data_IF_489209543580
#
_entry.id   IF_489209543580
#
_cell.length_a   1.000
_cell.length_b   1.000
_cell.length_c   1.000
_cell.angle_alpha   90.00
_cell.angle_beta   90.00
_cell.angle_gamma   90.00
#
_symmetry.space_group_name_H-M   'P 1'
#
loop_
_entity.id
_entity.type
_entity.pdbx_description
1 polymer ?
#
# COMPACT_ATOMS: atom_id res chain seq x y z
N UNK A 1 -33.20 -12.42 68.37
CA UNK A 1 -34.14 -11.57 69.35
C UNK A 1 -34.50 -13.04 70.35
N UNK A 2 -34.66 -12.48 71.46
CA UNK A 2 -34.79 -13.69 72.47
C UNK A 2 -36.55 -13.65 73.06
N UNK A 3 -37.20 -14.10 72.61
CA UNK A 3 -38.84 -14.61 72.96
C UNK A 3 -38.88 -15.33 73.92
N UNK A 4 -40.05 -15.22 74.89
CA UNK A 4 -40.17 -15.87 75.81
C UNK A 4 -41.29 -17.11 75.19
N UNK A 5 -41.29 -17.83 74.81
CA UNK A 5 -41.70 -18.38 74.09
C UNK A 5 -42.46 -20.08 74.89
N UNK A 6 -43.83 -20.61 74.58
CA UNK A 6 -44.55 -21.16 74.68
C UNK A 6 -44.37 -22.71 73.64
N UNK A 7 -44.27 -24.03 73.64
CA UNK A 7 -44.64 -24.78 73.17
C UNK A 7 -45.69 -25.68 73.14
N UNK A 8 -46.75 -25.42 72.11
CA UNK A 8 -48.21 -26.72 72.36
C UNK A 8 -48.53 -27.16 71.13
N UNK A 9 -48.89 -28.03 71.63
CA UNK A 9 -49.65 -29.48 70.37
C UNK A 9 -51.03 -28.80 70.09
N UNK A 10 -51.55 -28.87 68.95
CA UNK A 10 -52.93 -28.25 68.25
C UNK A 10 -53.11 -29.52 67.39
N UNK A 11 -53.96 -30.27 67.93
CA UNK A 11 -54.52 -31.46 67.36
C UNK A 11 -55.62 -31.09 66.36
N UNK A 12 -55.70 -31.52 65.11
CA UNK A 12 -56.65 -30.81 63.71
C UNK A 12 -57.46 -32.36 64.19
N UNK A 13 -58.68 -31.98 64.44
CA UNK A 13 -59.41 -33.28 63.96
C UNK A 13 -61.10 -32.76 63.80
N UNK A 14 -62.11 -33.72 63.78
CA UNK A 14 -63.30 -33.08 63.39
C UNK A 14 -64.15 -33.54 64.58
N UNK A 15 -63.94 -34.07 65.70
CA UNK A 15 -64.46 -34.20 66.88
C UNK A 15 -64.18 -32.83 67.84
N UNK A 16 -65.55 -32.17 67.91
CA UNK A 16 -65.14 -31.22 69.58
C UNK A 16 -64.55 -31.61 70.62
N UNK A 17 -63.57 -31.17 70.97
CA UNK A 17 -63.03 -31.40 72.41
C UNK A 17 -62.55 -29.89 73.02
N UNK A 18 -62.83 -30.10 74.56
CA UNK A 18 -62.55 -28.66 75.90
C UNK A 18 -61.05 -28.36 74.67
N UNK A 19 -60.91 -27.22 74.96
CA UNK A 19 -59.79 -26.09 74.70
C UNK A 19 -58.84 -26.32 75.35
N UNK A 20 -57.41 -27.08 74.73
CA UNK A 20 -55.87 -27.28 75.33
C UNK A 20 -55.75 -26.21 76.08
N UNK A 21 -55.89 -26.08 77.70
CA UNK A 21 -55.35 -25.53 78.57
C UNK A 21 -53.61 -25.27 78.27
N UNK A 22 -53.20 -24.49 78.02
CA UNK A 22 -51.62 -24.33 77.52
C UNK A 22 -50.91 -23.82 78.87
N UNK A 23 -51.20 -23.83 79.82
CA UNK A 23 -50.94 -23.56 81.18
C UNK A 23 -49.69 -21.85 81.29
N UNK A 24 -49.77 -21.22 79.99
CA UNK A 24 -48.69 -20.49 79.33
C UNK A 24 -49.54 -18.81 79.95
N UNK A 25 -48.81 -18.30 80.63
CA UNK A 25 -48.72 -16.78 81.62
C UNK A 25 -47.57 -15.70 80.74
N UNK A 26 -48.53 -15.05 79.84
CA UNK A 26 -47.85 -13.88 79.45
C UNK A 26 -48.26 -12.51 80.84
N UNK A 27 -46.91 -11.57 80.66
CA UNK A 27 -47.23 -10.74 81.51
C UNK A 27 -47.43 -9.36 80.52
N UNK A 28 -48.47 -8.54 81.31
CA UNK A 28 -48.12 -7.09 80.18
C UNK A 28 -47.22 -6.46 80.30
N UNK A 29 -45.54 -6.99 80.56
CA UNK A 29 -44.36 -6.23 80.32
C UNK A 29 -43.88 -7.10 78.90
N UNK A 30 -44.09 -8.02 78.86
CA UNK A 30 -43.59 -9.28 77.48
C UNK A 30 -43.82 -8.73 75.92
N UNK A 31 -43.71 -7.25 76.24
CA UNK A 31 -44.01 -6.34 74.99
C UNK A 31 -42.70 -6.83 74.01
N UNK A 32 -43.59 -7.30 72.63
CA UNK A 32 -42.67 -7.80 71.86
C UNK A 32 -41.93 -8.97 72.00
N UNK A 33 -42.21 -9.80 73.23
CA UNK A 33 -41.02 -11.27 73.75
C UNK A 33 -42.35 -12.24 74.12
N UNK A 34 -43.70 -11.70 73.73
CA UNK A 34 -45.06 -13.21 73.96
C UNK A 34 -44.78 -13.67 72.99
N UNK A 35 -44.56 -14.59 72.65
CA UNK A 35 -44.50 -15.45 71.58
C UNK A 35 -45.19 -17.12 71.94
N UNK A 36 -46.67 -17.29 71.27
CA UNK A 36 -47.25 -18.60 71.40
C UNK A 36 -46.43 -18.93 69.78
N UNK A 37 -46.25 -20.94 70.08
CA UNK A 37 -45.15 -21.49 69.55
C UNK A 37 -46.25 -22.71 69.45
N UNK A 38 -46.79 -23.31 68.12
CA UNK A 38 -47.39 -24.03 67.91
C UNK A 38 -47.52 -25.57 67.16
N UNK A 39 -47.63 -26.82 67.21
CA UNK A 39 -47.11 -27.71 66.14
C UNK A 39 -48.71 -28.16 66.11
N UNK A 40 -49.04 -28.02 64.53
CA UNK A 40 -50.17 -28.58 64.48
C UNK A 40 -49.93 -30.06 63.73
N UNK A 41 -50.97 -30.84 64.57
CA UNK A 41 -50.66 -31.95 64.15
C UNK A 41 -51.97 -33.00 63.44
N UNK A 42 -52.50 -34.26 62.99
CA UNK A 42 -53.42 -34.61 63.00
C UNK A 42 -53.87 -35.80 63.94
N UNK A 43 -54.91 -36.11 63.82
CA UNK A 43 -55.31 -37.55 64.80
C UNK A 43 -54.34 -38.67 64.90
N UNK A 44 -53.38 -38.83 65.94
CA UNK A 44 -52.58 -40.04 66.18
C UNK A 44 -51.06 -39.21 66.31
N UNK A 45 -50.86 -37.62 66.00
CA UNK A 45 -49.75 -36.86 66.40
C UNK A 45 -48.72 -36.78 65.03
N UNK A 46 -49.09 -36.85 63.72
CA UNK A 46 -48.57 -37.13 62.86
C UNK A 46 -48.46 -35.17 62.05
N UNK A 47 -47.61 -34.84 61.79
CA UNK A 47 -47.41 -33.52 61.63
C UNK A 47 -48.03 -33.06 60.59
N UNK A 48 -49.26 -31.42 60.49
CA UNK A 48 -49.79 -31.08 59.11
C UNK A 48 -48.56 -30.57 58.32
N UNK A 49 -48.64 -31.06 57.37
CA UNK A 49 -47.83 -30.06 56.48
C UNK A 49 -48.81 -28.92 55.65
N UNK A 50 -48.08 -27.80 55.59
CA UNK A 50 -48.28 -26.67 54.90
C UNK A 50 -47.70 -26.46 53.79
N UNK A 51 -48.30 -26.32 52.81
CA UNK A 51 -47.86 -26.24 51.07
C UNK A 51 -47.49 -24.87 51.49
N UNK A 52 -47.06 -24.31 49.97
CA UNK A 52 -46.45 -23.03 49.92
C UNK A 52 -47.75 -22.22 49.31
N UNK A 53 -48.32 -21.04 49.69
CA UNK A 53 -49.22 -20.83 49.72
C UNK A 53 -50.37 -21.13 50.81
N UNK A 54 -50.15 -21.72 51.81
CA UNK A 54 -50.81 -22.02 53.19
C UNK A 54 -50.43 -20.55 53.87
N UNK A 55 -51.81 -20.03 54.83
CA UNK A 55 -51.63 -19.14 55.65
C UNK A 55 -52.65 -19.82 57.04
N UNK A 56 -52.18 -19.44 57.88
CA UNK A 56 -52.76 -19.98 59.65
C UNK A 56 -53.35 -18.76 60.16
N UNK A 57 -54.50 -18.48 59.93
CA UNK A 57 -55.55 -17.23 61.07
C UNK A 57 -55.33 -17.74 62.11
N UNK A 58 -54.87 -16.95 63.18
CA UNK A 58 -55.65 -17.45 65.07
C UNK A 58 -56.22 -16.09 64.84
N UNK A 59 -57.44 -16.83 65.61
CA UNK A 59 -58.27 -15.35 66.64
C UNK A 59 -57.93 -15.50 67.46
N UNK A 60 -57.84 -14.72 68.63
CA UNK A 60 -57.63 -14.44 70.09
C UNK A 60 -59.07 -13.80 70.68
N UNK A 61 -59.78 -14.02 71.39
CA UNK A 61 -60.66 -13.87 71.94
C UNK A 61 -60.40 -13.72 73.24
N UNK A 62 -61.04 -12.39 73.75
CA UNK A 62 -61.28 -12.24 75.38
C UNK A 62 -62.48 -11.39 75.90
N UNK A 63 -62.90 -11.73 77.30
CA UNK A 63 -64.15 -10.87 77.83
C UNK A 63 -63.83 -8.83 77.36
N UNK A 64 -65.22 -8.48 76.69
CA UNK A 64 -64.52 -6.71 77.01
C UNK A 64 -66.27 -6.44 77.23
N UNK A 65 -66.40 -5.25 78.28
CA UNK A 65 -67.45 -4.82 78.37
C UNK A 65 -67.87 -4.08 76.87
N UNK A 66 -67.01 -3.41 76.63
CA UNK A 66 -67.58 -2.32 75.22
C UNK A 66 -67.75 -3.08 73.96
N UNK A 67 -67.08 -4.54 73.94
CA UNK A 67 -67.39 -5.27 72.85
C UNK A 67 -68.48 -5.10 72.18
N UNK A 68 -69.09 -5.63 71.14
CA UNK A 68 -70.14 -5.97 70.66
C UNK A 68 -70.56 -7.57 70.99
N UNK A 69 -71.54 -7.98 71.46
CA UNK A 69 -71.87 -9.44 71.80
C UNK A 69 -70.54 -10.26 73.45
N UNK A 70 -70.63 -8.74 74.03
CA UNK A 70 -69.34 -8.88 75.25
C UNK A 70 -68.02 -9.16 75.17
N UNK A 71 -67.29 -9.72 74.21
CA UNK A 71 -65.76 -10.63 73.64
C UNK A 71 -65.26 -9.56 72.82
N UNK A 72 -63.97 -9.30 73.03
CA UNK A 72 -63.38 -8.65 71.66
C UNK A 72 -62.42 -9.57 71.36
N UNK A 73 -61.48 -9.16 69.81
CA UNK A 73 -61.42 -10.56 69.22
C UNK A 73 -60.52 -9.62 68.50
N UNK A 74 -59.04 -10.56 68.31
CA UNK A 74 -58.16 -10.06 67.87
C UNK A 74 -57.39 -11.34 66.82
N UNK A 75 -56.89 -10.59 65.62
CA UNK A 75 -56.76 -11.75 64.48
C UNK A 75 -55.21 -11.50 64.36
N UNK A 76 -54.26 -12.86 64.11
CA UNK A 76 -53.12 -12.97 64.10
C UNK A 76 -52.97 -13.80 62.82
N UNK A 77 -51.87 -12.87 62.14
CA UNK A 77 -51.48 -14.00 60.89
C UNK A 77 -50.38 -14.70 61.28
N UNK A 78 -50.64 -15.96 61.45
CA UNK A 78 -49.14 -17.09 61.60
C UNK A 78 -48.35 -16.87 61.03
N UNK A 79 -46.72 -16.45 61.91
CA UNK A 79 -45.74 -17.10 60.79
C UNK A 79 -45.50 -18.16 60.69
N UNK A 80 -45.55 -19.20 59.46
CA UNK A 80 -45.15 -20.54 59.48
C UNK A 80 -43.27 -20.63 59.54
N UNK A 81 -43.02 -21.19 60.67
CA UNK A 81 -41.65 -21.65 60.88
C UNK A 81 -40.99 -23.11 60.48
N UNK A 82 -41.96 -23.91 60.75
CA UNK A 82 -41.59 -25.07 59.34
C UNK A 82 -42.57 -25.50 58.79
N UNK A 83 -42.62 -25.43 57.09
CA UNK A 83 -43.73 -26.12 56.32
C UNK A 83 -43.75 -27.56 56.69
N UNK A 84 -43.12 -27.86 56.81
CA UNK A 84 -42.90 -30.29 56.54
C UNK A 84 -43.46 -30.55 58.18
N UNK A 85 -43.24 -29.89 59.46
CA UNK A 85 -43.53 -30.34 60.61
C UNK A 85 -44.64 -29.07 61.29
N UNK A 86 -45.45 -28.64 60.70
CA UNK A 86 -46.26 -27.79 60.57
C UNK A 86 -46.59 -26.91 62.28
N UNK A 87 -45.36 -26.37 62.30
CA UNK A 87 -44.80 -25.56 63.37
C UNK A 87 -44.79 -23.90 63.02
N UNK A 88 -45.77 -23.42 63.61
CA UNK A 88 -46.18 -22.11 63.76
C UNK A 88 -46.31 -21.01 65.06
N UNK A 89 -46.01 -20.11 65.22
CA UNK A 89 -45.81 -19.03 66.09
C UNK A 89 -46.78 -17.58 65.16
N UNK A 90 -47.08 -17.16 66.57
CA UNK A 90 -47.55 -15.74 66.80
C UNK A 90 -46.94 -14.90 67.85
N UNK A 91 -46.12 -13.51 67.72
CA UNK A 91 -46.04 -12.98 68.86
C UNK A 91 -47.15 -11.90 69.11
N UNK A 92 -47.67 -11.95 70.43
CA UNK A 92 -48.65 -10.90 70.59
C UNK A 92 -48.15 -9.58 70.92
N UNK A 93 -49.05 -8.46 70.25
CA UNK A 93 -48.58 -6.72 69.97
C UNK A 93 -49.48 -6.69 71.47
N UNK A 94 -48.51 -5.33 71.41
CA UNK A 94 -48.62 -4.62 72.78
C UNK A 94 -50.12 -4.26 73.38
N UNK A 95 -50.79 -4.05 72.39
CA UNK A 95 -52.52 -3.58 72.63
C UNK A 95 -53.10 -4.67 73.76
N UNK A 96 -52.91 -6.28 73.06
CA UNK A 96 -53.56 -7.32 73.89
C UNK A 96 -52.87 -7.63 75.41
N UNK A 97 -51.63 -7.28 75.25
CA UNK A 97 -50.91 -7.35 76.58
C UNK A 97 -51.54 -6.25 77.78
N UNK A 98 -52.59 -5.74 77.35
CA UNK A 98 -53.37 -4.59 78.30
C UNK A 98 -54.61 -5.53 78.59
N UNK A 99 -55.21 -6.42 78.03
CA UNK A 99 -56.00 -7.37 78.73
C UNK A 99 -55.40 -8.30 79.87
N UNK A 100 -56.36 -8.17 81.22
CA UNK A 100 -55.96 -8.94 82.12
C UNK A 100 -56.92 -10.19 82.56
N UNK A 101 -56.77 -11.54 82.62
CA UNK A 101 -57.69 -12.30 82.23
C UNK A 101 -57.09 -13.63 80.88
N UNK A 102 -58.32 -14.36 81.32
CA UNK A 102 -57.98 -15.65 80.32
C UNK A 102 -58.03 -15.17 78.57
N UNK A 103 -57.36 -15.63 77.91
CA UNK A 103 -57.72 -15.25 76.64
C UNK A 103 -57.97 -17.00 75.48
N UNK A 104 -58.88 -16.99 74.75
CA UNK A 104 -59.09 -18.25 74.12
C UNK A 104 -58.75 -17.99 72.45
N UNK A 105 -58.08 -18.79 72.77
CA UNK A 105 -57.57 -18.78 71.03
C UNK A 105 -58.13 -19.98 70.29
N UNK A 106 -58.32 -19.61 68.67
CA UNK A 106 -58.73 -20.62 68.08
C UNK A 106 -57.78 -20.20 66.66
N UNK A 107 -57.30 -21.63 66.45
CA UNK A 107 -56.05 -21.58 64.85
C UNK A 107 -57.23 -22.70 63.52
N UNK A 108 -57.05 -21.52 62.66
CA UNK A 108 -57.57 -21.65 61.33
C UNK A 108 -56.54 -21.88 60.30
N UNK A 109 -56.72 -22.97 59.00
CA UNK A 109 -55.71 -23.46 58.00
C UNK A 109 -56.36 -23.02 56.43
N UNK A 110 -55.80 -21.85 56.17
CA UNK A 110 -56.12 -21.48 54.57
C UNK A 110 -55.59 -22.31 53.57
N UNK A 111 -55.59 -23.06 52.92
CA UNK A 111 -55.19 -23.89 51.73
C UNK A 111 -54.71 -22.93 50.38
N UNK A 112 -53.55 -23.01 49.62
CA UNK A 112 -54.07 -21.87 48.16
C UNK A 112 -54.86 -22.13 47.51
N UNK A 113 -55.94 -23.10 47.43
CA UNK A 113 -56.79 -23.70 46.38
C UNK A 113 -58.24 -23.21 47.17
N UNK A 114 -58.68 -22.52 47.82
CA UNK A 114 -59.64 -21.63 48.35
C UNK A 114 -60.78 -22.63 49.34
N UNK A 115 -59.45 -23.96 50.04
CA UNK A 115 -60.25 -24.96 50.89
C UNK A 115 -59.13 -23.68 52.28
N UNK A 116 -60.57 -24.50 52.93
CA UNK A 116 -60.09 -23.31 54.52
C UNK A 116 -60.44 -24.87 55.77
N UNK A 117 -60.12 -24.73 56.98
CA UNK A 117 -59.42 -25.54 57.73
C UNK A 117 -59.70 -25.25 59.42
N UNK A 118 -61.35 -25.10 59.71
CA UNK A 118 -61.45 -24.90 61.24
C UNK A 118 -60.51 -26.14 62.09
N UNK A 119 -59.51 -25.71 62.67
CA UNK A 119 -58.85 -27.45 62.73
C UNK A 119 -59.59 -27.67 64.64
N UNK A 120 -60.61 -27.36 65.00
CA UNK A 120 -61.26 -27.85 66.08
C UNK A 120 -59.98 -27.49 67.40
N UNK A 121 -58.65 -26.52 66.89
CA UNK A 121 -57.84 -26.46 67.77
C UNK A 121 -58.00 -25.06 68.36
N UNK A 122 -58.85 -25.22 69.24
CA UNK A 122 -59.08 -24.40 70.50
C UNK A 122 -57.89 -24.34 71.81
N UNK A 123 -57.54 -23.22 72.06
CA UNK A 123 -56.34 -23.19 73.46
C UNK A 123 -56.96 -22.01 74.16
N UNK A 124 -56.24 -22.30 75.02
CA UNK A 124 -56.32 -20.97 76.48
C UNK A 124 -54.94 -20.42 77.13
N UNK A 125 -54.77 -19.35 77.15
CA UNK A 125 -53.49 -18.89 78.04
C UNK A 125 -53.78 -17.78 78.84
N UNK A 126 -53.34 -17.48 80.21
CA UNK A 126 -53.09 -16.46 80.55
C UNK A 126 -52.39 -15.01 80.49
N UNK A 127 -53.09 -13.84 80.63
CA UNK A 127 -52.20 -12.49 80.49
C UNK A 127 -52.33 -12.02 82.01
N UNK A 128 -51.67 -11.54 82.83
CA UNK A 128 -51.47 -10.80 84.05
C UNK A 128 -50.93 -9.43 83.63
N UNK A 129 -51.20 -8.85 84.80
CA UNK A 129 -50.72 -7.49 85.14
C UNK A 129 -49.04 -7.79 85.74
N UNK A 130 -48.12 -6.86 85.54
CA UNK A 130 -46.69 -6.97 85.91
C UNK A 130 -46.68 -5.58 86.62
N UNK A 131 -45.80 -5.81 88.03
CA UNK A 131 -45.90 -5.33 88.68
C UNK A 131 -45.45 -3.68 88.75
N UNK A 132 -44.19 -3.63 87.26
CA UNK A 132 -43.77 -2.69 87.42
C UNK A 132 -44.11 -1.38 86.38
N UNK A 133 -46.04 -2.08 85.75
CA UNK A 133 -46.86 -1.23 84.78
C UNK A 133 -47.59 -0.73 85.42
N UNK A 134 -47.45 0.30 85.31
CA UNK A 134 -48.35 1.40 85.98
C UNK A 134 -49.24 2.31 85.32
N UNK A 135 -49.44 1.98 83.99
CA UNK A 135 -50.45 2.02 82.57
C UNK A 135 -51.01 0.81 81.75
N UNK A 136 -51.93 0.65 81.14
CA UNK A 136 -52.74 -0.09 80.76
C UNK A 136 -52.39 0.29 79.48
N UNK A 137 -51.90 -0.71 78.48
CA UNK A 137 -51.84 -0.60 76.78
C UNK A 137 -53.62 -0.09 76.56
N UNK A 138 -54.41 0.88 75.40
CA UNK A 138 -55.12 0.84 75.39
C UNK A 138 -55.81 -0.79 74.57
N UNK A 139 -56.69 -1.33 75.24
CA UNK A 139 -57.64 -2.75 74.46
C UNK A 139 -58.61 -2.22 73.68
N UNK A 140 -58.06 -2.74 72.13
CA UNK A 140 -58.95 -2.12 71.17
C UNK A 140 -59.95 -3.61 70.89
N UNK A 141 -61.25 -3.47 70.61
CA UNK A 141 -61.90 -4.49 70.52
C UNK A 141 -62.16 -5.43 69.63
N UNK A 142 -61.68 -4.93 68.67
CA UNK A 142 -61.03 -5.16 66.95
C UNK A 142 -59.06 -4.84 66.47
N UNK A 143 -58.79 -6.17 66.28
CA UNK A 143 -57.32 -5.57 65.82
C UNK A 143 -56.86 -6.71 64.71
N UNK A 144 -56.08 -6.75 63.98
CA UNK A 144 -55.97 -7.75 62.43
C UNK A 144 -54.16 -7.48 62.40
N UNK A 145 -53.47 -7.96 62.71
CA UNK A 145 -52.02 -7.88 62.49
C UNK A 145 -51.59 -7.97 61.32
N UNK A 146 -52.17 -9.36 60.45
CA UNK A 146 -52.09 -9.46 59.43
C UNK A 146 -51.23 -8.37 57.82
N UNK A 147 -52.11 -6.78 58.13
CA UNK A 147 -51.55 -5.76 57.69
C UNK A 147 -49.54 -5.25 57.86
N UNK A 148 -49.33 -5.65 58.89
CA UNK A 148 -47.70 -5.60 59.17
C UNK A 148 -47.01 -6.47 58.34
N UNK A 149 -47.56 -7.52 58.40
CA UNK A 149 -46.94 -8.48 57.98
C UNK A 149 -46.53 -8.22 56.25
N UNK A 150 -47.89 -7.98 55.53
CA UNK A 150 -48.04 -7.33 54.06
C UNK A 150 -46.87 -6.08 53.91
N UNK A 151 -46.83 -4.90 55.05
CA UNK A 151 -46.02 -4.06 54.66
C UNK A 151 -44.56 -4.98 54.93
N UNK A 152 -44.14 -5.44 55.68
CA UNK A 152 -43.25 -6.24 56.22
C UNK A 152 -42.32 -6.81 54.60
N UNK A 153 -42.98 -7.53 53.90
CA UNK A 153 -42.77 -8.03 52.68
C UNK A 153 -42.65 -7.38 52.03
N UNK A 154 -43.43 -5.98 51.19
CA UNK A 154 -43.52 -5.58 50.41
C UNK A 154 -42.33 -4.60 50.85
N UNK A 155 -41.67 -3.65 51.89
CA UNK A 155 -40.83 -3.12 52.07
C UNK A 155 -39.66 -3.78 51.74
N UNK A 156 -39.37 -5.63 52.02
CA UNK A 156 -38.53 -6.55 51.63
C UNK A 156 -38.08 -6.49 50.13
N UNK A 157 -39.51 -6.28 49.20
CA UNK A 157 -39.41 -6.72 47.86
C UNK A 157 -38.80 -5.27 47.24
N UNK A 158 -39.28 -4.44 47.83
CA UNK A 158 -38.37 -2.83 47.61
C UNK A 158 -37.14 -2.99 47.74
N UNK A 159 -36.71 -3.22 48.83
CA UNK A 159 -35.17 -3.28 49.52
C UNK A 159 -34.33 -4.03 48.18
N UNK A 160 -34.49 -5.43 48.43
CA UNK A 160 -34.31 -5.98 47.17
C UNK A 160 -34.45 -5.76 45.52
N UNK A 161 -35.34 -5.82 45.22
CA UNK A 161 -35.71 -4.91 43.88
C UNK A 161 -34.66 -3.73 43.93
N UNK A 162 -34.72 -2.55 44.55
CA UNK A 162 -33.90 -1.56 44.56
C UNK A 162 -32.29 -2.06 44.48
N UNK A 163 -31.91 -3.20 45.57
CA UNK A 163 -30.64 -3.60 45.36
C UNK A 163 -29.57 -4.22 44.06
N UNK A 164 -31.24 -5.20 43.28
CA UNK A 164 -31.06 -5.38 42.04
C UNK A 164 -30.85 -4.68 40.71
N UNK A 165 -31.68 -3.27 41.03
CA UNK A 165 -31.75 -2.76 40.08
C UNK A 165 -30.11 -2.10 39.90
N UNK A 166 -29.77 -1.59 41.38
CA UNK A 166 -28.36 -0.98 41.64
C UNK A 166 -26.96 -1.60 41.20
N UNK A 167 -26.92 -2.75 40.93
CA UNK A 167 -26.42 -3.86 40.70
C UNK A 167 -26.42 -3.99 39.08
N UNK A 168 -27.79 -3.88 38.63
CA UNK A 168 -27.56 -4.24 37.34
C UNK A 168 -27.14 -2.76 36.38
N UNK A 169 -27.84 -1.69 36.96
CA UNK A 169 -26.97 -0.48 36.58
C UNK A 169 -25.42 -0.37 36.67
N UNK A 170 -24.65 -0.89 37.80
CA UNK A 170 -23.33 -0.79 37.91
C UNK A 170 -22.46 -2.12 36.67
N UNK A 171 -23.16 -2.81 36.03
CA UNK A 171 -22.91 -3.99 35.60
C UNK A 171 -22.91 -3.55 33.73
N UNK A 172 -23.94 -2.65 33.48
CA UNK A 172 -24.23 -1.84 32.67
C UNK A 172 -23.36 -0.90 32.27
N UNK A 173 -22.83 0.02 33.68
CA UNK A 173 -21.87 1.24 33.35
C UNK A 173 -20.66 0.49 33.18
N UNK A 174 -20.68 -0.65 33.50
CA UNK A 174 -18.77 -0.93 33.29
C UNK A 174 -18.90 -1.53 31.47
N UNK A 175 -20.02 -2.26 31.38
CA UNK A 175 -20.18 -2.78 30.25
C UNK A 175 -20.13 -1.93 28.43
N UNK A 176 -20.98 -0.72 29.03
CA UNK A 176 -20.63 0.51 28.35
C UNK A 176 -19.57 1.36 28.45
N UNK A 177 -19.05 1.46 29.59
CA UNK A 177 -17.35 2.01 29.23
C UNK A 177 -16.32 0.94 28.73
N UNK A 178 -16.31 -0.36 29.25
CA UNK A 178 -15.53 -1.34 27.96
C UNK A 178 -15.69 -1.16 26.55
N UNK A 179 -16.79 -1.01 26.13
CA UNK A 179 -17.17 -1.05 25.01
C UNK A 179 -16.70 0.26 24.29
N UNK A 180 -16.72 1.68 24.95
CA UNK A 180 -16.46 2.69 24.42
C UNK A 180 -15.41 3.00 24.77
N UNK A 181 -14.45 2.39 25.45
CA UNK A 181 -12.76 2.12 25.22
C UNK A 181 -12.63 1.40 24.19
N UNK A 182 -12.91 0.17 24.02
CA UNK A 182 -12.58 -0.41 22.42
C UNK A 182 -12.84 0.45 21.46
N UNK A 183 -14.49 1.37 21.38
CA UNK A 183 -14.66 1.61 20.20
C UNK A 183 -13.38 2.97 20.17
N UNK A 184 -12.76 3.58 21.07
CA UNK A 184 -11.99 4.93 20.53
C UNK A 184 -10.49 4.49 20.72
N UNK A 185 -9.77 3.06 20.77
CA UNK A 185 -8.90 2.25 20.67
C UNK A 185 -9.25 2.06 19.26
N UNK A 186 -10.03 1.74 19.06
CA UNK A 186 -10.21 1.16 17.14
C UNK A 186 -10.05 2.94 16.18
N UNK A 187 -10.97 3.69 16.77
CA UNK A 187 -10.41 4.89 16.04
C UNK A 187 -9.92 5.33 16.24
N UNK A 188 -8.79 5.70 16.99
CA UNK A 188 -7.48 5.94 17.60
C UNK A 188 -6.60 5.11 16.39
N UNK A 189 -6.71 3.93 15.97
CA UNK A 189 -5.79 3.06 15.51
C UNK A 189 -6.30 3.53 13.80
N UNK A 190 -7.40 3.50 13.51
CA UNK A 190 -7.73 3.85 11.95
C UNK A 190 -7.35 5.45 11.66
N UNK A 191 -7.05 6.42 12.43
CA UNK A 191 -7.20 7.55 12.57
C UNK A 191 -5.12 7.97 12.24
N UNK A 192 -4.55 6.77 13.11
CA UNK A 192 -3.20 6.49 12.63
C UNK A 192 -2.67 5.57 11.08
N UNK A 193 -3.67 5.24 11.15
CA UNK A 193 -3.44 4.00 9.71
C UNK A 193 -3.90 5.25 8.48
N UNK A 194 -4.77 6.02 8.44
CA UNK A 194 -5.08 6.71 7.67
C UNK A 194 -4.05 7.92 7.38
N UNK A 195 -3.10 8.57 8.55
CA UNK A 195 -2.56 9.40 8.67
C UNK A 195 -0.85 8.68 7.76
N UNK A 196 -0.68 7.13 8.07
CA UNK A 196 0.30 6.62 7.30
C UNK A 196 0.29 6.50 5.87
N UNK A 197 -1.17 6.49 5.34
CA UNK A 197 -1.82 6.24 3.83
C UNK A 197 -2.02 7.40 3.29
N UNK A 198 -1.83 8.66 3.99
CA UNK A 198 -1.64 10.02 3.36
C UNK A 198 -0.23 10.48 3.44
N UNK A 199 0.76 10.15 4.18
CA UNK A 199 1.96 9.66 3.82
C UNK A 199 2.61 8.65 2.38
N UNK A 200 1.98 7.72 2.52
CA UNK A 200 2.61 7.16 1.13
C UNK A 200 1.65 7.64 -0.01
N UNK A 201 0.51 8.03 -0.11
CA UNK A 201 0.16 8.88 -1.05
C UNK A 201 1.41 10.12 -1.79
N UNK A 202 1.14 11.00 -0.34
CA UNK A 202 2.34 11.85 -0.73
C UNK A 202 3.55 11.43 -1.45
N UNK A 203 4.46 10.41 -0.77
CA UNK A 203 5.47 9.88 -1.59
C UNK A 203 5.36 9.24 -3.10
N UNK A 204 4.37 8.57 -3.05
CA UNK A 204 3.58 8.05 -4.50
C UNK A 204 3.42 8.67 -5.68
N UNK A 205 3.33 10.32 -5.16
CA UNK A 205 3.20 11.37 -5.90
C UNK A 205 4.20 11.99 -6.20
N UNK A 206 4.89 12.23 -5.71
CA UNK A 206 6.70 12.44 -6.07
C UNK A 206 7.30 11.81 -6.96
N UNK A 207 7.24 10.56 -6.87
CA UNK A 207 7.84 9.88 -7.84
C UNK A 207 7.02 9.77 -9.15
N UNK A 208 5.61 9.55 -8.79
CA UNK A 208 4.97 10.25 -10.22
C UNK A 208 5.38 11.51 -11.13
N UNK A 209 5.91 12.90 -10.77
CA UNK A 209 6.22 13.77 -10.90
C UNK A 209 7.81 12.92 -11.42
N UNK A 210 8.61 12.88 -10.69
CA UNK A 210 10.07 12.55 -10.64
C UNK A 210 9.86 11.38 -12.35
N UNK A 211 8.52 10.77 -12.51
CA UNK A 211 8.79 9.81 -13.61
C UNK A 211 8.42 10.74 -14.84
N UNK A 212 7.43 11.35 -14.81
CA UNK A 212 6.56 12.38 -15.53
C UNK A 212 7.77 13.43 -15.94
N UNK A 213 9.07 13.84 -15.30
CA UNK A 213 9.78 14.34 -15.68
C UNK A 213 11.03 14.07 -16.63
N UNK A 214 11.23 12.35 -15.98
CA UNK A 214 12.19 11.95 -17.19
C UNK A 214 11.77 11.25 -18.21
N UNK A 215 10.17 10.92 -18.31
CA UNK A 215 9.83 11.12 -19.26
C UNK A 215 9.38 12.27 -20.32
N UNK A 216 9.51 13.07 -20.08
CA UNK A 216 9.99 14.24 -20.31
C UNK A 216 11.10 14.38 -21.55
N UNK A 217 12.04 14.28 -20.50
CA UNK A 217 13.98 14.51 -20.88
C UNK A 217 13.63 13.43 -22.06
N UNK A 218 13.55 12.31 -21.78
CA UNK A 218 13.44 11.27 -22.90
C UNK A 218 12.56 11.63 -23.96
N UNK A 219 11.71 12.28 -24.43
CA UNK A 219 10.94 12.92 -24.92
C UNK A 219 11.86 13.91 -26.02
N UNK A 220 12.42 14.51 -25.25
CA UNK A 220 13.74 16.09 -25.69
C UNK A 220 14.12 15.45 -26.41
N UNK A 221 15.65 14.20 -25.61
CA UNK A 221 16.36 13.33 -26.44
C UNK A 221 16.37 12.55 -27.73
N UNK A 222 14.65 12.04 -28.05
CA UNK A 222 14.25 11.16 -28.95
C UNK A 222 14.00 12.35 -30.34
N UNK A 223 13.36 13.52 -29.75
CA UNK A 223 13.77 14.74 -31.07
C UNK A 223 14.99 15.27 -31.46
N UNK A 224 15.91 15.25 -30.36
CA UNK A 224 17.30 15.41 -30.78
C UNK A 224 17.80 14.80 -32.53
N UNK A 225 17.50 13.37 -31.86
CA UNK A 225 18.19 12.39 -32.71
C UNK A 225 17.45 11.84 -33.88
N UNK A 226 16.23 11.73 -33.56
CA UNK A 226 15.62 11.80 -35.10
C UNK A 226 15.16 12.71 -36.34
N UNK A 227 15.25 13.96 -35.84
CA UNK A 227 15.45 15.11 -37.32
C UNK A 227 16.74 16.29 -37.33
N UNK A 228 17.81 15.43 -36.82
CA UNK A 228 19.29 16.39 -36.77
C UNK A 228 19.72 15.88 -38.37
N UNK A 229 19.69 16.76 -38.96
CA UNK A 229 20.15 16.98 -40.61
C UNK A 229 21.51 17.42 -40.44
N UNK A 230 21.98 18.04 -39.46
CA UNK A 230 23.39 18.45 -39.50
C UNK A 230 24.30 17.37 -38.45
N UNK A 231 24.98 16.64 -39.53
CA UNK A 231 25.77 15.56 -38.91
C UNK A 231 26.92 16.02 -39.72
N UNK A 232 28.15 15.88 -39.42
CA UNK A 232 29.51 15.88 -40.16
C UNK A 232 29.18 16.96 -41.23
N UNK A 233 28.89 18.21 -41.10
CA UNK A 233 29.05 19.44 -41.94
C UNK A 233 28.73 18.87 -43.51
N UNK A 234 27.86 17.85 -43.89
CA UNK A 234 27.39 17.72 -44.94
C UNK A 234 25.63 17.61 -44.66
N UNK A 235 24.75 18.26 -46.36
CA UNK A 235 23.64 18.30 -46.21
C UNK A 235 22.97 17.05 -46.27
N UNK A 236 22.57 16.71 -45.20
CA UNK A 236 21.34 15.15 -45.18
C UNK A 236 20.42 15.33 -45.72
N UNK A 237 19.41 16.48 -46.16
CA UNK A 237 17.96 16.73 -46.40
C UNK A 237 17.84 16.37 -48.04
N UNK A 238 18.47 15.52 -48.68
CA UNK A 238 18.12 14.97 -49.86
C UNK A 238 18.25 13.59 -49.40
N UNK A 239 18.09 12.21 -50.35
CA UNK A 239 17.62 11.12 -50.61
C UNK A 239 19.29 10.68 -50.06
N UNK A 240 19.33 9.27 -49.26
CA UNK A 240 20.75 8.34 -48.51
C UNK A 240 22.05 8.32 -49.69
N UNK A 241 22.79 8.25 -50.01
CA UNK A 241 23.73 8.13 -50.74
C UNK A 241 23.85 6.64 -50.88
N UNK A 242 23.67 6.07 -52.01
CA UNK A 242 24.22 4.38 -51.59
C UNK A 242 25.85 4.11 -51.76
N UNK A 243 26.07 5.05 -52.96
CA UNK A 243 26.99 4.00 -52.99
C UNK A 243 28.38 4.58 -51.76
N UNK A 244 29.77 3.79 -51.64
CA UNK A 244 30.50 3.61 -50.51
C UNK A 244 31.50 4.94 -50.83
N UNK A 245 32.56 5.30 -50.42
CA UNK A 245 33.24 6.15 -50.77
C UNK A 245 34.57 5.17 -51.94
N UNK A 246 34.78 6.17 -52.82
CA UNK A 246 36.19 5.13 -53.93
C UNK A 246 37.46 5.78 -53.20
N UNK A 247 38.10 4.57 -53.73
CA UNK A 247 39.56 4.73 -53.32
C UNK A 247 40.24 4.23 -54.88
N UNK A 248 41.34 4.60 -55.15
CA UNK A 248 42.25 4.04 -56.61
C UNK A 248 42.49 2.69 -56.50
N UNK A 249 42.81 2.07 -55.31
CA UNK A 249 43.08 0.81 -55.04
C UNK A 249 42.02 -0.29 -55.25
N UNK A 250 40.61 0.73 -55.35
CA UNK A 250 39.58 -0.10 -55.45
C UNK A 250 39.21 -0.43 -57.30
N UNK A 251 39.61 0.35 -57.85
CA UNK A 251 39.93 0.27 -59.55
C UNK A 251 40.90 -0.47 -60.24
N UNK A 252 40.24 -0.81 -61.28
CA UNK A 252 40.94 -1.67 -62.44
C UNK A 252 41.09 -0.94 -63.45
N UNK A 253 41.92 -0.62 -64.39
CA UNK A 253 41.97 -0.87 -65.95
C UNK A 253 41.03 -1.41 -67.15
N UNK A 254 40.34 -1.30 -67.47
CA UNK A 254 39.81 -2.19 -68.93
C UNK A 254 40.49 -2.33 -69.75
N UNK A 255 39.85 -4.01 -70.48
CA UNK A 255 40.99 -3.94 -72.02
C UNK A 255 42.15 -3.62 -71.71
N UNK A 256 42.53 -2.38 -72.56
CA UNK A 256 43.72 -2.36 -73.66
C UNK A 256 43.85 -0.57 -72.89
N UNK A 257 43.62 -0.07 -71.80
CA UNK A 257 43.47 1.28 -71.38
C UNK A 257 44.53 1.18 -70.61
N UNK A 258 45.11 2.60 -71.28
CA UNK A 258 46.71 2.82 -70.25
C UNK A 258 46.71 3.49 -69.04
N UNK A 259 45.11 3.46 -68.62
CA UNK A 259 45.35 4.90 -67.20
C UNK A 259 46.15 4.30 -66.12
N UNK A 260 46.53 5.31 -65.70
CA UNK A 260 47.16 5.54 -64.11
C UNK A 260 45.77 5.77 -63.25
N UNK A 261 45.62 4.80 -62.37
CA UNK A 261 44.56 5.08 -61.37
C UNK A 261 45.80 5.86 -60.03
N UNK A 262 45.49 7.10 -59.07
CA UNK A 262 46.22 7.60 -58.25
C UNK A 262 44.86 7.96 -57.40
N UNK A 263 45.32 8.19 -56.33
CA UNK A 263 43.98 8.31 -55.18
C UNK A 263 44.54 10.39 -54.97
N UNK A 264 43.54 11.19 -54.54
CA UNK A 264 43.78 12.54 -54.68
C UNK A 264 43.73 13.12 -53.11
N UNK A 265 42.74 13.07 -52.71
CA UNK A 265 41.81 13.66 -51.31
C UNK A 265 40.47 12.32 -50.84
N UNK A 266 40.06 12.75 -49.92
CA UNK A 266 39.06 11.89 -49.62
C UNK A 266 38.02 11.73 -50.63
N UNK A 267 37.37 10.23 -51.08
CA UNK A 267 36.78 10.39 -52.11
C UNK A 267 36.62 10.74 -52.91
N UNK A 268 38.29 10.51 -53.73
CA UNK A 268 38.64 11.32 -55.01
C UNK A 268 39.78 10.60 -55.60
N UNK A 269 39.74 10.06 -56.69
CA UNK A 269 40.59 9.11 -57.53
C UNK A 269 40.80 10.09 -59.21
N UNK A 270 42.37 10.06 -59.23
CA UNK A 270 42.51 10.81 -60.32
C UNK A 270 42.86 9.45 -61.87
N UNK A 271 42.25 10.07 -62.51
CA UNK A 271 42.70 9.10 -63.85
C UNK A 271 43.57 9.82 -65.05
N UNK A 272 44.82 10.03 -64.88
CA UNK A 272 45.87 9.83 -66.00
C UNK A 272 46.16 8.98 -67.37
N UNK A 273 45.89 9.29 -68.27
CA UNK A 273 46.11 8.91 -69.59
C UNK A 273 47.64 8.98 -70.17
N UNK A 274 48.40 7.50 -70.54
CA UNK A 274 50.06 7.35 -70.63
C UNK A 274 49.76 7.51 -72.31
N UNK A 275 49.75 8.32 -73.03
CA UNK A 275 50.23 8.69 -74.04
C UNK A 275 49.19 8.37 -75.55
N UNK A 276 48.27 7.08 -75.24
CA UNK A 276 47.66 6.19 -76.38
C UNK A 276 46.72 5.58 -75.70
N UNK A 277 45.11 5.74 -76.41
CA UNK A 277 44.16 4.81 -75.78
C UNK A 277 43.27 5.62 -74.47
N UNK A 278 42.29 5.41 -75.41
CA UNK A 278 41.19 5.24 -74.08
C UNK A 278 41.06 5.36 -72.51
N UNK A 279 40.61 5.84 -71.47
CA UNK A 279 40.37 5.76 -70.23
C UNK A 279 39.07 5.23 -70.00
N UNK A 280 39.30 3.76 -69.65
CA UNK A 280 38.35 3.68 -69.01
C UNK A 280 38.61 2.21 -67.82
N UNK A 281 38.26 2.56 -66.45
CA UNK A 281 38.21 1.91 -65.50
C UNK A 281 36.75 1.17 -65.28
N UNK A 282 36.92 0.27 -63.89
CA UNK A 282 36.20 -0.43 -63.33
C UNK A 282 36.22 -0.74 -61.35
N UNK A 283 35.19 -0.62 -61.18
CA UNK A 283 35.88 -1.05 -59.64
C UNK A 283 36.01 -3.00 -59.60
N UNK A 284 36.82 -2.91 -59.08
CA UNK A 284 37.08 -3.70 -57.75
C UNK A 284 36.05 -4.26 -57.24
N UNK A 285 36.06 -3.68 -56.10
CA UNK A 285 35.03 -4.19 -55.29
C UNK A 285 33.15 -4.21 -55.88
N UNK A 286 32.48 -5.25 -55.46
CA UNK A 286 30.84 -5.38 -55.60
C UNK A 286 30.46 -3.62 -54.86
N UNK A 287 30.04 -3.19 -56.06
CA UNK A 287 28.90 -1.75 -55.41
C UNK A 287 27.57 -2.15 -55.40
N UNK A 288 26.80 -1.66 -54.54
CA UNK A 288 25.52 -1.87 -53.71
C UNK A 288 24.89 -2.36 -54.88
N UNK A 289 23.86 -3.38 -54.84
CA UNK A 289 22.54 -4.04 -55.88
C UNK A 289 21.63 -2.70 -55.31
N UNK A 290 21.11 -2.08 -56.90
CA UNK A 290 19.59 -1.02 -56.71
C UNK A 290 18.80 -1.73 -56.82
N UNK A 291 17.83 -1.58 -56.19
CA UNK A 291 16.46 -2.11 -56.55
C UNK A 291 15.82 -2.17 -57.88
N UNK A 292 15.68 -3.48 -58.08
CA UNK A 292 15.16 -3.64 -59.78
C UNK A 292 13.69 -3.12 -59.68
N UNK A 293 13.33 -2.34 -60.76
CA UNK A 293 12.05 -1.46 -61.15
C UNK A 293 12.26 -0.56 -60.46
N UNK A 294 12.69 0.50 -59.67
CA UNK A 294 13.02 1.86 -59.28
C UNK A 294 13.57 2.78 -60.14
N UNK A 295 13.73 4.12 -59.79
CA UNK A 295 14.07 5.03 -60.45
C UNK A 295 15.16 5.97 -59.51
N UNK A 296 16.71 5.84 -60.05
CA UNK A 296 17.73 6.22 -59.39
C UNK A 296 18.29 7.71 -60.38
N UNK A 297 19.06 8.37 -59.07
CA UNK A 297 19.70 9.13 -59.94
C UNK A 297 21.08 9.09 -59.58
N UNK A 298 22.15 9.35 -60.34
CA UNK A 298 23.70 8.78 -60.44
C UNK A 298 24.29 10.65 -60.89
N UNK A 299 25.12 11.23 -59.33
CA UNK A 299 26.27 12.48 -59.69
C UNK A 299 27.19 12.14 -59.40
N UNK A 300 28.10 12.83 -59.69
CA UNK A 300 29.53 12.69 -59.75
C UNK A 300 30.64 14.19 -59.47
N UNK A 301 31.30 14.47 -58.90
CA UNK A 301 32.39 15.83 -59.08
C UNK A 301 32.99 15.11 -60.05
N UNK A 302 33.39 16.16 -61.25
CA UNK A 302 34.32 15.79 -62.24
C UNK A 302 35.27 17.56 -62.14
N UNK A 303 36.57 16.48 -62.43
CA UNK A 303 37.52 17.91 -62.70
C UNK A 303 38.51 17.76 -64.03
N UNK A 304 38.64 18.34 -65.01
CA UNK A 304 39.71 17.80 -66.44
C UNK A 304 40.43 18.78 -65.66
N UNK A 305 42.26 17.88 -65.42
CA UNK A 305 43.18 19.07 -65.51
C UNK A 305 43.58 20.07 -66.09
N UNK A 306 44.57 20.98 -66.17
CA UNK A 306 44.65 21.70 -66.82
C UNK A 306 45.90 21.21 -67.64
N UNK A 307 46.09 21.50 -68.93
CA UNK A 307 46.82 21.15 -69.79
C UNK A 307 46.21 19.25 -70.69
N UNK A 308 45.09 19.02 -70.38
CA UNK A 308 44.18 17.66 -70.71
C UNK A 308 43.70 18.27 -71.89
N UNK A 309 43.64 17.05 -73.08
CA UNK A 309 43.63 17.65 -74.42
C UNK A 309 42.93 16.24 -75.07
N UNK A 310 41.79 16.45 -75.91
CA UNK A 310 41.19 15.37 -76.48
C UNK A 310 39.70 15.34 -76.41
N UNK A 311 38.68 14.11 -76.24
CA UNK A 311 37.57 14.02 -76.25
C UNK A 311 37.10 14.63 -74.59
N UNK A 312 37.44 15.65 -74.35
CA UNK A 312 36.89 16.10 -72.48
C UNK A 312 35.94 15.84 -72.59
N UNK A 313 34.32 15.89 -73.58
CA UNK A 313 33.02 16.07 -72.93
C UNK A 313 32.29 14.74 -73.16
N UNK A 314 32.73 13.70 -73.29
CA UNK A 314 32.50 12.27 -72.89
C UNK A 314 32.78 11.79 -71.98
N UNK A 315 33.43 11.97 -70.82
CA UNK A 315 33.53 11.80 -69.46
C UNK A 315 31.80 10.98 -69.00
N UNK A 316 32.22 10.13 -68.76
CA UNK A 316 30.52 8.85 -68.14
C UNK A 316 31.32 8.07 -66.97
N UNK A 317 30.45 8.33 -65.87
CA UNK A 317 30.84 7.16 -65.00
C UNK A 317 29.26 6.31 -65.05
N UNK A 318 29.37 5.17 -64.65
CA UNK A 318 28.20 3.99 -64.87
C UNK A 318 27.84 3.06 -64.13
N UNK A 319 27.00 2.44 -63.93
CA UNK A 319 26.71 1.47 -63.53
C UNK A 319 26.31 0.19 -63.96
N UNK A 320 27.01 -0.78 -64.11
CA UNK A 320 27.03 -2.14 -64.96
C UNK A 320 26.14 -3.16 -63.97
N UNK A 321 25.36 -4.12 -64.69
CA UNK A 321 25.49 -5.27 -64.38
C UNK A 321 26.49 -6.41 -64.46
N UNK A 322 27.33 -5.76 -64.86
CA UNK A 322 28.39 -7.17 -65.42
C UNK A 322 29.68 -6.13 -65.27
N UNK A 323 31.16 -6.86 -65.41
CA UNK A 323 32.14 -5.97 -65.92
C UNK A 323 31.75 -5.99 -67.59
N UNK A 324 31.88 -4.81 -67.86
CA UNK A 324 31.22 -4.41 -69.43
C UNK A 324 30.58 -4.42 -69.83
N UNK A 325 29.38 -5.21 -69.56
CA UNK A 325 28.35 -5.40 -69.13
C UNK A 325 26.74 -3.90 -69.67
N UNK A 326 25.53 -4.34 -69.39
CA UNK A 326 25.06 -3.12 -69.79
C UNK A 326 24.84 -2.28 -68.56
N UNK A 327 24.98 -0.99 -69.62
CA UNK A 327 25.02 0.18 -68.13
C UNK A 327 23.25 0.29 -67.69
N UNK A 328 22.85 0.18 -67.21
CA UNK A 328 21.99 0.70 -65.89
C UNK A 328 21.34 1.94 -65.61
N UNK A 329 22.38 2.57 -65.12
CA UNK A 329 22.33 4.27 -64.83
C UNK A 329 23.95 5.03 -65.26
N UNK A 330 23.79 5.80 -65.94
CA UNK A 330 25.31 6.65 -66.10
C UNK A 330 24.62 8.26 -65.72
N UNK A 331 25.77 8.87 -65.39
CA UNK A 331 25.62 10.22 -65.18
C UNK A 331 27.17 10.51 -66.24
N UNK A 332 27.00 11.31 -67.64
CA UNK A 332 27.69 11.84 -68.67
C UNK A 332 27.82 13.13 -68.52
N UNK A 333 29.08 13.49 -68.69
CA UNK A 333 29.41 15.06 -68.57
C UNK A 333 28.46 15.71 -70.17
N UNK A 334 28.32 17.11 -69.99
CA UNK A 334 27.98 17.44 -71.18
C UNK A 334 28.53 19.46 -70.43
N UNK A 335 29.12 19.98 -71.89
CA UNK A 335 29.49 21.14 -71.59
C UNK A 335 30.62 21.33 -70.63
N UNK A 336 31.77 20.47 -70.36
CA UNK A 336 32.86 20.28 -69.79
C UNK A 336 33.85 21.69 -69.92
N UNK A 337 34.12 22.19 -68.97
CA UNK A 337 35.50 22.84 -69.08
C UNK A 337 36.82 22.99 -68.42
N UNK A 338 37.76 22.19 -68.91
CA UNK A 338 39.48 22.27 -69.12
C UNK A 338 39.70 23.33 -67.56
N UNK A 339 39.90 22.65 -66.42
CA UNK A 339 40.30 23.51 -65.11
C UNK A 339 38.67 23.97 -64.09
N UNK A 340 38.13 23.23 -64.53
CA UNK A 340 36.88 23.68 -63.39
C UNK A 340 36.50 22.48 -63.33
N UNK A 341 35.95 22.33 -61.40
CA UNK A 341 35.06 21.14 -61.31
C UNK A 341 33.78 21.50 -61.73
N UNK A 342 33.04 20.39 -62.24
CA UNK A 342 31.49 20.16 -62.39
C UNK A 342 30.71 19.06 -61.82
N UNK A 343 29.32 18.57 -61.94
CA UNK A 343 28.91 17.65 -61.36
C UNK A 343 28.03 17.48 -62.27
N UNK A 344 28.44 16.10 -62.30
CA UNK A 344 27.78 15.78 -63.82
C UNK A 344 26.56 14.60 -63.33
N UNK A 345 25.55 14.53 -63.52
CA UNK A 345 24.25 13.67 -63.14
C UNK A 345 23.75 13.13 -64.35
N UNK A 346 23.01 11.69 -63.96
CA UNK A 346 21.84 11.65 -64.61
C UNK A 346 21.00 10.46 -64.20
N UNK A 347 19.57 10.33 -64.33
CA UNK A 347 18.77 9.95 -63.98
C UNK A 347 18.13 8.14 -64.91
N UNK A 348 17.71 7.27 -64.12
CA UNK A 348 17.13 6.52 -65.04
C UNK A 348 16.82 5.38 -64.11
N UNK A 349 15.66 4.79 -65.01
CA UNK A 349 14.77 3.70 -64.34
C UNK A 349 15.56 1.86 -64.40
N UNK A 350 15.83 1.64 -62.68
CA UNK A 350 17.18 0.28 -63.11
C UNK A 350 16.02 -0.53 -63.33
N UNK A 351 16.60 -1.06 -64.22
CA UNK A 351 15.17 -2.77 -64.45
C UNK A 351 16.72 -3.76 -65.26
N UNK A 352 16.72 -4.78 -64.31
CA UNK A 352 17.40 -5.98 -64.80
C UNK A 352 17.03 -7.32 -64.05
N UNK A 353 16.91 -8.49 -64.24
CA UNK A 353 16.86 -9.51 -63.88
C UNK A 353 18.10 -10.21 -63.41
N UNK A 354 17.99 -10.91 -61.80
CA UNK A 354 19.13 -11.63 -61.59
C UNK A 354 18.50 -12.78 -61.93
N UNK A 355 19.41 -13.44 -63.11
CA UNK A 355 19.40 -15.26 -63.35
C UNK A 355 20.98 -15.50 -62.28
N UNK A 356 21.59 -15.20 -61.84
CA UNK A 356 22.97 -15.56 -60.74
C UNK A 356 23.17 -15.03 -59.86
N UNK A 357 24.38 -15.34 -59.58
CA UNK A 357 25.03 -14.62 -58.25
C UNK A 357 25.82 -13.80 -59.08
N UNK A 358 25.06 -12.31 -59.13
CA UNK A 358 25.42 -11.15 -60.22
C UNK A 358 26.50 -10.05 -59.18
N UNK A 359 27.11 -9.72 -59.93
CA UNK A 359 28.26 -8.50 -59.23
C UNK A 359 27.86 -7.23 -59.86
N UNK A 360 27.38 -6.36 -59.41
CA UNK A 360 27.60 -4.48 -59.66
C UNK A 360 28.81 -4.00 -59.55
N UNK A 361 28.94 -3.31 -60.72
CA UNK A 361 30.32 -2.40 -61.05
C UNK A 361 30.28 -0.92 -61.09
N UNK A 362 30.92 -0.05 -60.94
CA UNK A 362 30.79 1.23 -61.16
C UNK A 362 32.13 1.25 -62.34
N UNK A 363 31.69 2.08 -63.42
CA UNK A 363 32.68 2.28 -64.60
C UNK A 363 32.98 3.45 -64.80
N UNK A 364 34.10 4.04 -65.02
CA UNK A 364 34.59 5.17 -65.21
C UNK A 364 35.21 5.20 -66.48
N UNK A 365 34.61 5.90 -67.79
CA UNK A 365 35.09 6.19 -69.02
C UNK A 365 34.87 7.47 -69.75
N UNK A 366 35.94 7.85 -70.34
CA UNK A 366 35.68 8.94 -71.41
C UNK A 366 35.73 8.43 -72.79
N UNK A 367 34.42 8.65 -72.87
CA UNK A 367 34.47 8.41 -74.94
C UNK A 367 35.06 8.87 -75.85
N UNK A 368 36.07 8.06 -76.72
CA UNK A 368 37.27 8.83 -77.12
C UNK A 368 38.59 9.02 -76.58
N UNK A 369 40.08 9.31 -77.41
CA UNK A 369 41.14 9.46 -76.67
C UNK A 369 41.50 11.29 -76.27
N UNK A 370 42.09 10.94 -74.88
CA UNK A 370 42.15 12.14 -74.47
C UNK A 370 43.50 12.13 -73.56
N UNK A 371 44.34 12.81 -73.85
CA UNK A 371 45.70 13.40 -72.77
C UNK A 371 45.56 14.28 -72.46
N UNK A 372 46.01 13.30 -70.71
CA UNK A 372 46.09 14.48 -69.55
C UNK A 372 45.24 13.68 -68.27
N UNK A 373 44.49 14.36 -67.65
CA UNK A 373 44.27 13.74 -66.14
C UNK A 373 42.54 14.11 -66.11
N UNK A 374 41.67 13.37 -65.51
CA UNK A 374 40.52 13.52 -65.13
C UNK A 374 40.60 13.11 -63.36
N UNK A 375 40.24 14.30 -62.28
CA UNK A 375 39.39 13.65 -61.23
C UNK A 375 38.19 13.64 -61.07
N UNK A 376 37.64 12.37 -60.58
CA UNK A 376 36.62 11.85 -59.83
C UNK A 376 36.39 12.06 -58.92
N UNK A 377 34.88 12.41 -57.91
CA UNK A 377 34.96 12.64 -56.56
C UNK A 377 33.59 12.60 -56.20
N UNK A 378 33.62 12.46 -55.34
CA UNK A 378 31.65 12.77 -55.09
C UNK A 378 30.82 11.64 -55.26
N UNK A 379 31.33 10.69 -55.67
CA UNK A 379 30.12 10.16 -56.47
C UNK A 379 28.98 9.12 -55.52
N UNK A 380 28.17 9.75 -55.75
CA UNK A 380 26.45 9.14 -55.07
C UNK A 380 25.49 8.80 -56.21
N UNK A 381 25.13 7.47 -55.72
CA UNK A 381 23.54 6.95 -56.26
C UNK A 381 22.61 6.94 -55.07
N UNK A 382 21.21 7.30 -55.71
CA UNK A 382 20.23 8.10 -54.38
C UNK A 382 18.77 7.85 -55.45
N UNK A 383 18.12 7.03 -54.15
CA UNK A 383 16.53 6.45 -55.41
C UNK A 383 16.01 7.84 -55.26
N UNK A 384 15.41 7.86 -56.29
CA UNK A 384 14.40 9.17 -56.37
C UNK A 384 15.58 10.14 -58.25
N UNK A 385 14.80 11.05 -58.72
CA UNK A 385 14.59 11.60 -59.98
C UNK A 385 15.53 12.92 -60.10
N UNK A 386 15.55 13.08 -58.56
CA UNK A 386 16.44 14.60 -58.75
C UNK A 386 18.21 14.08 -57.62
N UNK A 387 18.84 14.44 -58.31
CA UNK A 387 20.23 14.48 -57.26
C UNK A 387 20.02 15.68 -56.26
N UNK A 388 20.70 14.91 -55.31
CA UNK A 388 20.60 16.51 -54.12
C UNK A 388 22.03 16.26 -53.47
N UNK A 389 22.89 17.41 -53.31
CA UNK A 389 24.03 17.51 -52.22
C UNK A 389 24.53 16.08 -52.34
N UNK A 390 25.58 15.94 -52.50
CA UNK A 390 27.00 14.71 -52.05
C UNK A 390 26.41 14.98 -50.49
N UNK A 391 26.39 13.31 -49.73
CA UNK A 391 26.85 13.13 -48.53
C UNK A 391 27.19 11.76 -47.98
N UNK A 392 28.17 11.53 -47.60
CA UNK A 392 28.14 9.95 -47.09
C UNK A 392 27.38 9.11 -46.98
N UNK A 393 27.44 7.73 -47.33
CA UNK A 393 26.85 6.93 -46.59
C UNK A 393 26.54 6.46 -45.60
N UNK A 394 25.68 6.50 -44.77
CA UNK A 394 25.61 6.27 -43.45
C UNK A 394 25.46 4.47 -43.20
N UNK A 395 24.70 3.79 -44.45
CA UNK A 395 24.77 2.62 -43.92
C UNK A 395 26.05 1.66 -43.52
N UNK A 396 27.32 2.60 -43.98
CA UNK A 396 28.16 1.51 -44.28
C UNK A 396 29.71 1.93 -43.68
N UNK A 397 29.47 2.70 -42.86
CA UNK A 397 29.79 3.48 -41.52
C UNK A 397 29.44 4.31 -40.95
N UNK A 398 28.77 4.24 -39.81
CA UNK A 398 27.78 4.09 -38.45
C UNK A 398 28.78 5.50 -37.82
N UNK A 399 28.37 6.50 -38.71
CA UNK A 399 29.13 7.81 -38.00
C UNK A 399 28.73 7.28 -36.63
N UNK A 400 29.82 7.24 -35.26
CA UNK A 400 29.82 7.18 -33.67
C UNK A 400 28.80 9.11 -33.49
N UNK A 401 27.81 8.48 -33.22
CA UNK A 401 26.80 9.43 -32.73
C UNK A 401 27.41 10.43 -31.60
N UNK A 402 28.86 10.04 -31.02
CA UNK A 402 29.75 10.61 -29.79
C UNK A 402 30.48 11.86 -30.76
N UNK A 403 29.95 13.11 -30.64
CA UNK A 403 30.46 14.39 -30.53
C UNK A 403 32.30 14.13 -30.43
N UNK A 404 32.56 13.55 -29.39
CA UNK A 404 34.04 13.49 -28.55
C UNK A 404 34.61 11.96 -28.68
N UNK A 405 35.51 11.53 -29.37
CA UNK A 405 35.84 10.06 -28.71
C UNK A 405 36.19 10.27 -27.48
N UNK A 406 35.99 9.08 -26.50
CA UNK A 406 36.14 9.02 -25.18
C UNK A 406 38.13 9.33 -25.35
N UNK A 407 38.61 10.17 -24.81
CA UNK A 407 40.07 10.23 -24.89
C UNK A 407 40.74 9.38 -24.14
N UNK A 408 41.44 8.68 -25.13
CA UNK A 408 42.06 7.50 -24.28
C UNK A 408 43.09 7.83 -22.51
N UNK A 409 42.33 6.59 -21.84
CA UNK A 409 43.08 6.90 -20.54
C UNK A 409 44.51 6.97 -20.15
N UNK A 410 45.35 7.70 -19.87
CA UNK A 410 47.03 8.31 -19.89
C UNK A 410 47.34 7.72 -18.33
N UNK A 411 46.70 7.01 -17.71
CA UNK A 411 47.28 6.64 -16.06
C UNK A 411 47.44 5.57 -16.57
N UNK A 412 48.69 5.22 -15.39
CA UNK A 412 49.54 3.90 -15.72
C UNK A 412 48.64 2.24 -15.72
N UNK A 413 48.62 2.04 -17.14
CA UNK A 413 48.02 0.56 -17.46
C UNK A 413 48.72 -0.72 -16.90
N UNK A 414 49.87 -0.38 -15.93
CA UNK A 414 50.09 -1.27 -15.33
C UNK A 414 49.55 -1.35 -13.50
N UNK A 415 49.01 -0.60 -12.90
CA UNK A 415 47.85 -0.66 -12.39
C UNK A 415 46.21 -0.84 -12.15
N UNK A 416 45.77 -1.75 -11.76
CA UNK A 416 44.65 -1.89 -11.76
C UNK A 416 43.35 -0.90 -11.44
N UNK A 417 42.85 -0.60 -12.26
CA UNK A 417 41.57 0.45 -11.34
C UNK A 417 40.45 -0.21 -11.65
N UNK A 418 39.52 0.17 -10.53
CA UNK A 418 39.15 1.38 -9.62
C UNK A 418 40.49 1.23 -8.54
N UNK A 419 40.91 2.00 -8.13
CA UNK A 419 41.54 2.15 -6.75
C UNK A 419 40.68 2.10 -5.82
N UNK A 420 40.82 1.49 -4.55
CA UNK A 420 40.44 1.43 -3.42
C UNK A 420 41.45 1.57 -2.20
N UNK A 421 41.51 3.34 -1.45
CA UNK A 421 42.32 3.44 -0.45
C UNK A 421 41.46 4.32 0.36
N UNK A 422 41.81 4.49 2.17
CA UNK A 422 41.73 5.50 2.84
C UNK A 422 43.15 6.44 2.82
N UNK A 423 44.09 5.71 2.27
CA UNK A 423 45.09 6.44 2.79
C UNK A 423 45.30 7.91 2.21
N UNK A 424 46.49 8.47 2.84
CA UNK A 424 46.48 9.87 2.73
C UNK A 424 47.07 9.99 0.69
N UNK A 425 47.91 9.21 0.92
CA UNK A 425 47.84 9.20 -0.61
C UNK A 425 47.42 7.73 -1.97
N UNK A 426 46.40 8.31 -2.75
CA UNK A 426 45.20 7.58 -3.52
C UNK A 426 46.28 6.93 -4.01
N UNK A 427 46.91 7.77 -5.21
CA UNK A 427 47.29 6.98 -6.41
C UNK A 427 48.64 7.73 -6.22
N UNK A 428 49.88 7.18 -6.73
CA UNK A 428 50.72 7.58 -7.43
C UNK A 428 51.63 6.59 -8.41
N UNK A 429 51.68 7.10 -9.77
CA UNK A 429 52.56 6.81 -11.03
C UNK A 429 52.53 7.82 -12.33
N UNK A 430 53.10 7.10 -12.92
CA UNK A 430 53.84 7.92 -14.34
C UNK A 430 52.13 7.61 -15.01
N UNK A 431 51.78 8.52 -15.91
CA UNK A 431 51.06 8.73 -16.84
C UNK A 431 51.59 8.22 -18.71
N UNK A 432 51.00 7.58 -19.67
CA UNK A 432 51.60 6.97 -20.42
C UNK A 432 52.05 8.05 -21.85
N UNK A 433 51.71 9.25 -21.88
CA UNK A 433 51.78 10.69 -21.93
C UNK A 433 52.04 11.92 -21.44
N UNK A 434 53.19 12.64 -21.66
CA UNK A 434 53.60 14.08 -21.25
C UNK A 434 52.26 15.02 -20.97
N UNK A 435 52.02 15.31 -19.65
CA UNK A 435 51.02 16.82 -19.49
C UNK A 435 51.44 17.94 -20.39
N UNK A 436 51.05 18.66 -21.20
CA UNK A 436 50.83 19.01 -22.22
C UNK A 436 50.22 20.94 -21.19
N UNK A 437 50.96 22.08 -21.94
CA UNK A 437 50.50 23.47 -20.97
C UNK A 437 49.37 23.36 -22.36
N UNK A 438 48.63 23.79 -21.75
CA UNK A 438 46.86 24.39 -22.34
C UNK A 438 45.50 22.99 -22.43
N UNK A 439 46.42 22.15 -22.36
CA UNK A 439 45.44 20.68 -22.39
C UNK A 439 44.83 20.42 -21.34
N UNK A 440 43.41 19.94 -21.35
CA UNK A 440 42.66 19.86 -20.11
C UNK A 440 42.76 18.49 -19.98
N UNK A 441 42.80 17.86 -18.62
CA UNK A 441 43.33 16.51 -18.45
C UNK A 441 41.61 15.88 -17.11
N UNK A 442 41.09 15.17 -17.52
CA UNK A 442 40.05 14.62 -16.82
C UNK A 442 40.72 13.49 -15.38
N UNK A 443 40.40 14.13 -14.24
CA UNK A 443 40.26 13.24 -13.19
C UNK A 443 39.18 12.71 -12.63
N UNK A 444 38.66 11.26 -12.66
CA UNK A 444 37.62 10.87 -12.14
C UNK A 444 37.83 9.95 -10.62
N UNK A 445 37.06 10.51 -9.35
CA UNK A 445 37.48 10.12 -8.26
C UNK A 445 36.21 9.69 -7.72
N UNK A 446 36.07 8.87 -6.70
CA UNK A 446 34.59 8.65 -6.05
C UNK A 446 35.09 8.73 -4.31
N UNK A 447 34.79 9.77 -3.85
CA UNK A 447 35.45 9.52 -2.18
C UNK A 447 34.74 10.25 -1.19
N UNK A 448 34.14 10.11 -0.32
CA UNK A 448 34.19 11.10 0.83
C UNK A 448 35.74 11.72 2.11
N UNK A 449 35.37 12.29 2.20
CA UNK A 449 36.32 13.68 2.98
C UNK A 449 36.04 14.69 4.14
N UNK A 450 36.45 14.78 5.41
CA UNK A 450 35.87 16.08 6.34
C UNK A 450 36.01 17.45 5.61
N UNK A 451 35.09 18.12 6.35
CA UNK A 451 34.80 19.22 5.22
C UNK A 451 36.00 20.09 5.80
N UNK A 452 37.28 19.96 6.37
CA UNK A 452 38.02 20.92 6.36
C UNK A 452 39.82 20.58 5.59
N UNK A 453 39.17 19.01 4.47
CA UNK A 453 40.21 18.50 4.20
C UNK A 453 40.09 19.19 2.52
N UNK A 454 40.68 18.85 1.33
CA UNK A 454 40.26 19.12 -0.23
C UNK A 454 41.30 17.66 -0.89
N UNK A 455 40.75 17.23 -2.36
CA UNK A 455 41.13 16.00 -2.83
C UNK A 455 41.98 16.82 -3.72
N UNK A 456 43.34 16.56 -3.67
CA UNK A 456 44.18 17.62 -4.82
C UNK A 456 45.31 16.66 -5.27
N UNK A 457 45.87 17.41 -6.55
CA UNK A 457 46.52 16.48 -7.66
C UNK A 457 47.83 17.18 -7.48
N UNK A 458 49.35 16.51 -7.32
CA UNK A 458 50.43 17.12 -7.52
C UNK A 458 50.84 16.05 -8.28
N UNK A 459 51.80 17.04 -9.15
CA UNK A 459 53.19 16.05 -9.76
C UNK A 459 54.09 15.61 -8.63
N UNK A 460 55.15 14.58 -8.81
CA UNK A 460 55.87 13.97 -8.17
C UNK A 460 56.89 14.89 -7.38
N UNK A 461 57.26 16.09 -7.65
CA UNK A 461 57.89 17.29 -7.10
C UNK A 461 57.27 18.22 -6.43
N UNK A 462 55.80 17.56 -5.98
CA UNK A 462 54.93 18.69 -5.02
C UNK A 462 54.75 19.81 -5.45
N UNK A 463 54.85 20.00 -6.54
CA UNK A 463 54.19 20.80 -7.22
C UNK A 463 52.39 20.57 -7.47
N UNK A 464 51.47 21.78 -7.14
CA UNK A 464 50.00 21.53 -7.38
C UNK A 464 49.63 21.88 -8.64
N UNK A 465 48.41 21.05 -9.48
CA UNK A 465 47.90 21.04 -10.25
C UNK A 465 46.43 20.95 -10.14
N UNK A 466 46.22 21.38 -8.71
CA UNK A 466 45.05 22.18 -8.46
C UNK A 466 43.75 21.28 -7.32
N UNK A 467 42.73 21.72 -6.84
CA UNK A 467 41.83 21.55 -6.18
C UNK A 467 40.86 20.58 -6.64
N UNK A 468 40.82 19.40 -6.47
CA UNK A 468 39.80 18.43 -7.37
C UNK A 468 38.35 19.03 -6.69
N UNK A 469 37.61 19.58 -7.86
CA UNK A 469 36.15 19.58 -7.51
C UNK A 469 35.21 18.90 -7.72
N UNK A 470 33.87 18.90 -7.34
CA UNK A 470 32.52 18.27 -7.35
C UNK A 470 32.48 18.00 -8.88
N UNK A 471 31.70 17.37 -9.53
CA UNK A 471 31.25 17.76 -10.50
C UNK A 471 29.66 18.51 -10.70
N UNK A 472 29.73 19.26 -11.69
CA UNK A 472 28.58 20.31 -11.00
C UNK A 472 27.05 19.13 -10.91
N UNK A 473 26.51 19.29 -9.96
CA UNK A 473 25.10 18.88 -9.54
C UNK A 473 25.88 17.77 -8.60
N UNK A 474 26.58 17.48 -8.52
CA UNK A 474 27.00 16.27 -7.07
C UNK A 474 27.34 16.69 -6.09
N UNK A 475 27.45 16.17 -5.08
CA UNK A 475 27.58 16.37 -3.50
C UNK A 475 29.07 15.63 -3.42
N UNK A 476 28.97 14.56 -4.00
CA UNK A 476 30.22 13.87 -4.00
C UNK A 476 31.46 14.15 -4.90
N UNK A 477 32.59 14.13 -4.53
CA UNK A 477 33.75 14.21 -5.40
C UNK A 477 33.93 12.81 -6.11
#
# INVERSE_FOLDING_TARGET
MVYKTNESIIVIQAEATNPNNTDVVFWSHDRGTAKLRMKLVRKNGIPQSLPEGTTVPIRLMFRSATAEGGYGKHDYLATIEDRVNGIVSIVLEDNILGYVGTVEGSVYIDFPNDRSLDTAGRFTFYIKRSPIDDSTPELENYYFNGFSQTIDKIEKILADGKLEIEKKIAESETQIDAKVKDTNDKITKANQDVATLNTNIDKANDRIDQTNQQIGELGQLKRMYSNSIDFGGYDYSGNPNLMRVIKASEFRKQGDSDVLISDVEYNSIRLTSQKVNHLWVYSENNVPSLVSGKTYTMSAKVKIEEGTTGNIDQITVSYRNANGGKILLAATGEGIVVGKEIIIKGTSSVNYEIADLSRFYLDIEVGGDINGSVIVSDVKIEEGSTATPYQPNLLLEPYNMCREYPNENIANKSVAFPIKSSAYEIYKGNTEEELMIGQTYTITLKGTKPASQTFVAYNYWNVNFGDLKPVEGLTDV
#
